data_IF_601995451944
#
_entry.id   IF_601995451944
#
_cell.length_a   1.000
_cell.length_b   1.000
_cell.length_c   1.000
_cell.angle_alpha   90.00
_cell.angle_beta   90.00
_cell.angle_gamma   90.00
#
_symmetry.space_group_name_H-M   'P 1'
#
loop_
_entity.id
_entity.type
_entity.pdbx_description
1 polymer ?
#
# COMPACT_ATOMS: atom_id res chain seq x y z
N UNK A 1 -13.92 7.04 0.55
CA UNK A 1 -13.28 6.70 -0.75
C UNK A 1 -13.57 5.28 -0.75
N UNK A 2 -14.07 4.96 -2.12
CA UNK A 2 -13.94 3.66 -1.92
C UNK A 2 -12.72 3.04 -2.49
N UNK A 3 -12.54 1.80 -1.87
CA UNK A 3 -11.54 0.89 -2.22
C UNK A 3 -10.23 1.06 -3.47
N UNK A 4 -11.49 1.13 -4.92
CA UNK A 4 -10.97 1.44 -6.02
C UNK A 4 -9.90 2.37 -6.50
N UNK A 5 -10.73 3.80 -5.16
CA UNK A 5 -9.64 4.59 -5.61
C UNK A 5 -8.78 4.61 -5.16
N UNK A 6 -8.13 4.33 -3.59
CA UNK A 6 -7.86 4.20 -3.00
C UNK A 6 -6.07 3.40 -3.90
N UNK A 7 -6.53 2.10 -4.38
CA UNK A 7 -5.94 0.92 -5.01
C UNK A 7 -5.66 1.94 -6.34
N UNK A 8 -5.79 2.85 -7.08
CA UNK A 8 -5.75 3.82 -8.42
C UNK A 8 -4.81 4.50 -7.81
N UNK A 9 -4.65 5.42 -6.85
CA UNK A 9 -4.07 6.65 -6.41
C UNK A 9 -2.69 5.73 -6.01
N UNK A 10 -2.77 4.74 -5.29
CA UNK A 10 -1.46 3.79 -4.85
C UNK A 10 -0.44 3.33 -6.36
N UNK A 11 -0.98 2.99 -7.01
CA UNK A 11 -0.80 2.33 -8.33
C UNK A 11 0.04 3.34 -9.21
N UNK A 12 -0.18 4.66 -8.88
CA UNK A 12 0.50 5.99 -9.54
C UNK A 12 1.80 6.28 -8.64
N UNK A 13 1.99 5.69 -7.48
CA UNK A 13 3.23 5.89 -6.80
C UNK A 13 4.21 4.06 -6.78
N UNK A 14 3.04 3.31 -6.38
CA UNK A 14 3.92 2.07 -6.43
C UNK A 14 3.48 1.06 -6.98
N UNK A 15 4.40 0.09 -7.33
CA UNK A 15 4.05 -1.09 -7.68
C UNK A 15 3.33 -2.26 -6.60
N UNK A 16 2.12 -2.33 -6.58
CA UNK A 16 1.25 -3.81 -5.72
C UNK A 16 1.43 -5.03 -6.18
N UNK A 17 1.88 -5.87 -5.13
CA UNK A 17 1.74 -6.85 -5.05
C UNK A 17 0.81 -7.31 -4.16
N UNK A 18 -0.52 -8.28 -4.34
CA UNK A 18 -1.33 -8.56 -3.43
C UNK A 18 -1.04 -10.42 -3.61
N UNK A 19 -1.25 -10.42 -2.29
CA UNK A 19 -0.93 -12.18 -2.07
C UNK A 19 -1.98 -12.68 -0.89
N UNK A 20 -2.35 -13.70 -0.68
CA UNK A 20 -3.14 -14.69 0.36
C UNK A 20 -2.32 -15.51 0.77
N UNK A 21 -1.89 -15.70 1.77
CA UNK A 21 -1.17 -16.66 2.59
C UNK A 21 -1.92 -17.71 2.98
N UNK A 22 -1.37 -18.85 3.19
CA UNK A 22 -2.12 -20.39 3.84
C UNK A 22 -2.88 -20.36 5.19
N UNK A 23 -2.68 -19.17 5.82
CA UNK A 23 -3.84 -18.46 6.72
C UNK A 23 -4.65 -17.60 6.73
N UNK A 24 -5.01 -17.34 5.19
CA UNK A 24 -6.14 -16.82 4.40
C UNK A 24 -5.55 -14.87 5.44
N UNK A 25 -4.61 -14.79 5.26
CA UNK A 25 -4.27 -13.35 5.36
C UNK A 25 -3.77 -12.63 4.34
N UNK A 26 -4.46 -11.53 3.87
CA UNK A 26 -3.87 -10.84 2.95
C UNK A 26 -2.48 -10.12 2.92
N UNK A 27 -1.69 -10.97 2.42
CA UNK A 27 -0.37 -9.85 2.17
C UNK A 27 -0.28 -8.50 1.15
N UNK A 28 0.03 -7.32 1.36
CA UNK A 28 0.83 -6.48 0.34
C UNK A 28 1.54 -5.75 0.46
N UNK A 29 2.14 -6.30 -0.72
CA UNK A 29 3.90 -5.94 -0.93
C UNK A 29 3.57 -3.87 -1.48
N UNK A 30 4.34 -3.04 -1.32
CA UNK A 30 4.18 -1.83 -2.10
C UNK A 30 5.71 -1.81 -2.48
N UNK A 31 6.19 -1.66 -3.65
CA UNK A 31 7.61 -1.40 -3.83
C UNK A 31 7.43 0.12 -4.22
N UNK A 32 8.12 1.16 -3.93
CA UNK A 32 7.99 2.63 -4.18
C UNK A 32 8.90 2.67 -5.47
N UNK A 33 8.41 3.20 -6.43
CA UNK A 33 8.64 2.80 -8.11
C UNK A 33 10.15 4.08 -8.01
N UNK A 34 10.03 5.01 -7.18
CA UNK A 34 11.20 5.79 -7.46
C UNK A 34 12.56 5.62 -6.78
N UNK A 35 12.27 4.72 -5.30
CA UNK A 35 13.30 4.75 -4.96
C UNK A 35 13.61 2.82 -4.34
N UNK A 36 12.64 2.17 -4.70
CA UNK A 36 12.82 0.65 -4.91
C UNK A 36 12.62 0.44 -3.44
N UNK A 37 12.07 1.18 -2.57
CA UNK A 37 11.86 0.49 -1.25
C UNK A 37 10.39 0.07 -1.06
N UNK A 38 10.40 -1.17 -0.58
CA UNK A 38 9.18 -2.24 -0.45
C UNK A 38 8.99 -1.72 0.85
N UNK A 39 7.26 -1.91 1.35
CA UNK A 39 6.64 -2.16 2.40
C UNK A 39 5.35 -3.30 2.41
N UNK A 40 5.85 -4.25 3.77
CA UNK A 40 4.57 -5.02 3.63
C UNK A 40 3.80 -4.83 4.62
N UNK A 41 2.55 -4.83 4.48
CA UNK A 41 1.39 -4.70 4.74
C UNK A 41 0.38 -6.21 4.81
N UNK A 42 0.40 -6.36 5.91
CA UNK A 42 -0.83 -7.36 6.23
C UNK A 42 -2.37 -7.49 6.96
N UNK A 43 -3.12 -8.31 6.66
CA UNK A 43 -4.72 -8.05 7.40
C UNK A 43 -5.41 -8.75 7.12
N UNK A 44 -6.66 -8.78 7.62
CA UNK A 44 -7.88 -9.73 7.53
C UNK A 44 -8.61 -10.01 5.94
N UNK A 45 -8.25 -8.74 5.66
CA UNK A 45 -8.97 -8.10 4.15
C UNK A 45 -8.49 -7.96 3.27
N UNK A 46 -9.05 -7.59 2.21
CA UNK A 46 -8.38 -6.77 1.56
C UNK A 46 -8.47 -5.64 1.52
N UNK A 47 -9.80 -5.15 1.98
CA UNK A 47 -10.50 -3.98 2.70
C UNK A 47 -9.27 -2.84 3.15
N UNK A 48 -9.04 -4.00 4.58
CA UNK A 48 -7.72 -3.80 5.16
C UNK A 48 -6.70 -2.92 4.82
N UNK A 49 -5.94 -3.93 3.98
CA UNK A 49 -4.50 -3.59 3.71
C UNK A 49 -4.80 -2.25 2.68
N UNK A 50 -5.61 -2.39 2.09
CA UNK A 50 -5.92 -1.35 0.95
C UNK A 50 -6.07 -0.28 2.03
N UNK A 51 -6.69 0.27 3.30
CA UNK A 51 -6.77 1.15 3.77
C UNK A 51 -5.66 1.15 4.68
N UNK A 52 -4.81 0.27 5.12
CA UNK A 52 -3.33 0.37 5.66
C UNK A 52 -2.35 1.15 4.90
N UNK A 53 -2.26 0.29 3.31
CA UNK A 53 -1.16 1.33 2.48
C UNK A 53 -1.77 2.46 2.09
N UNK A 54 -3.33 2.90 1.51
CA UNK A 54 -3.23 4.30 1.63
C UNK A 54 -3.21 5.17 2.85
N UNK A 55 -3.25 4.87 4.05
CA UNK A 55 -2.76 5.43 5.36
C UNK A 55 -1.30 5.67 5.48
N UNK A 56 -0.34 4.67 5.15
CA UNK A 56 1.04 4.90 4.78
C UNK A 56 1.88 5.76 3.66
N UNK A 57 0.83 5.74 2.06
CA UNK A 57 0.96 7.22 1.52
C UNK A 57 0.58 8.51 2.03
N UNK A 58 -0.31 8.35 2.73
CA UNK A 58 -0.73 9.97 2.89
C UNK A 58 0.41 10.40 4.13
N UNK A 59 0.80 9.52 5.16
CA UNK A 59 2.12 9.98 5.90
C UNK A 59 3.41 10.65 4.83
N UNK A 60 3.50 9.45 4.00
CA UNK A 60 4.90 9.72 3.37
C UNK A 60 4.46 11.43 2.53
N UNK A 61 3.55 11.44 2.20
CA UNK A 61 3.00 12.61 1.82
C UNK A 61 3.03 14.01 2.12
N UNK A 62 2.82 13.59 3.64
CA UNK A 62 2.86 14.94 4.79
C UNK A 62 4.13 15.13 5.00
N UNK A 63 5.18 14.28 4.94
CA UNK A 63 6.51 14.55 5.37
C UNK A 63 6.83 15.20 4.56
N UNK A 64 7.65 16.76 4.85
CA UNK A 64 8.22 17.68 3.84
C UNK A 64 9.11 16.63 3.21
N UNK A 65 9.67 16.95 1.96
CA UNK A 65 10.92 16.19 1.03
C UNK A 65 12.29 17.10 1.67
N UNK A 66 12.94 16.29 2.68
CA UNK A 66 14.05 17.00 2.98
C UNK A 66 15.12 16.98 1.58
N UNK A 67 15.77 18.15 1.09
CA UNK A 67 16.19 18.42 -0.02
C UNK A 67 17.62 18.24 0.70
#
# INVERSE_FOLDING_TARGET
MRNTTKLKILLQKYRVSLDMDVDEQFKLLLTDKDTGKIYELEGKSYSIVISKAYSHLLRVLKKPLEF
#
